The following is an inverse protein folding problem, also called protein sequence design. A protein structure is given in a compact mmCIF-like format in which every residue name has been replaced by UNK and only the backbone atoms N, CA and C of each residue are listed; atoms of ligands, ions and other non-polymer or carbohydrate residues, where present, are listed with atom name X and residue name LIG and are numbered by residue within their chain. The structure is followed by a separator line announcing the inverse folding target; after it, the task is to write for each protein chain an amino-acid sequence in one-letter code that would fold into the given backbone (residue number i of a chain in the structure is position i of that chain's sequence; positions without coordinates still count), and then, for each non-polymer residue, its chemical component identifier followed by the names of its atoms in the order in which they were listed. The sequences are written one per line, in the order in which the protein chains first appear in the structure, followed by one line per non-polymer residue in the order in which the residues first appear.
data_IF_495735333323
#
_entry.id   IF_495735333323
#
_cell.length_a   1.000
_cell.length_b   1.000
_cell.length_c   1.000
_cell.angle_alpha   90.00
_cell.angle_beta   90.00
_cell.angle_gamma   90.00
#
_symmetry.space_group_name_H-M   'P 1'
#
loop_
_entity.id
_entity.type
_entity.pdbx_description
1 polymer ?
#
# COMPACT_ATOMS: atom_id res chain seq x y z
N UNK A 1 -0.88 24.02 5.67
CA UNK A 1 -0.59 24.22 6.93
C UNK A 1 0.06 22.51 7.68
N UNK A 2 -0.53 21.47 7.63
CA UNK A 2 0.18 20.26 8.15
C UNK A 2 1.50 19.94 7.81
N UNK A 3 1.19 20.19 6.52
CA UNK A 3 2.79 19.76 5.12
C UNK A 3 3.77 20.53 5.80
N UNK A 4 3.52 21.96 6.27
CA UNK A 4 4.75 22.63 6.58
C UNK A 4 5.21 22.46 7.70
N UNK A 5 4.15 22.12 9.18
CA UNK A 5 4.62 21.83 10.26
C UNK A 5 5.19 20.39 10.53
N UNK A 6 4.97 19.54 9.69
CA UNK A 6 5.70 18.15 9.33
C UNK A 6 7.02 18.50 8.75
N UNK A 7 7.06 19.15 7.91
CA UNK A 7 8.32 19.30 7.44
C UNK A 7 9.30 20.23 8.00
N UNK A 8 8.98 21.43 9.07
CA UNK A 8 9.80 21.65 10.19
C UNK A 8 9.97 21.13 10.88
N UNK A 9 9.46 19.83 11.14
CA UNK A 9 9.73 18.55 12.39
C UNK A 9 10.66 17.62 11.95
N UNK A 10 10.50 17.45 10.81
CA UNK A 10 11.45 16.20 10.32
C UNK A 10 12.69 16.89 9.98
N UNK A 11 12.90 18.38 9.69
CA UNK A 11 14.71 19.28 9.43
C UNK A 11 14.92 19.17 11.01
N UNK A 12 14.23 19.23 12.11
CA UNK A 12 14.46 19.21 13.54
C UNK A 12 14.90 18.25 13.74
N UNK A 13 14.60 16.87 13.56
CA UNK A 13 15.11 15.60 13.73
C UNK A 13 16.71 15.80 13.59
N UNK A 14 16.57 15.79 12.04
CA UNK A 14 17.87 15.77 10.55
C UNK A 14 19.13 16.45 12.10
N UNK A 15 18.60 17.99 11.92
CA UNK A 15 19.86 19.16 13.06
C UNK A 15 19.91 18.36 13.99
N UNK A 16 19.19 17.37 15.20
CA UNK A 16 19.53 16.67 16.20
C UNK A 16 20.32 15.73 15.78
N UNK A 17 20.49 14.57 15.05
CA UNK A 17 21.03 13.92 14.44
C UNK A 17 22.68 14.18 13.65
N UNK A 18 22.34 15.22 12.99
CA UNK A 18 23.64 16.01 12.48
C UNK A 18 24.81 16.43 13.50
N UNK A 19 24.02 17.16 14.39
CA UNK A 19 24.73 17.56 15.72
C UNK A 19 25.21 16.17 16.81
N UNK A 20 24.02 15.11 16.98
CA UNK A 20 24.99 14.16 17.58
C UNK A 20 25.59 13.41 16.82
N UNK A 21 26.11 12.94 15.42
CA UNK A 21 27.08 12.63 14.67
C UNK A 21 28.58 13.85 14.54
N UNK A 22 28.35 14.82 14.73
CA UNK A 22 29.56 15.89 14.90
C UNK A 22 30.18 16.08 16.49
N UNK A 23 29.33 15.73 17.47
CA UNK A 23 29.54 15.30 18.78
C UNK A 23 30.86 13.55 18.82
N UNK A 24 30.23 13.36 18.06
CA UNK A 24 31.43 11.97 17.96
C UNK A 24 30.68 11.06 19.15
N UNK A 25 29.42 11.05 19.61
CA UNK A 25 28.96 9.96 20.38
C UNK A 25 28.63 9.10 20.16
N UNK A 26 28.51 8.19 18.74
CA UNK A 26 28.23 7.06 18.53
C UNK A 26 26.58 6.99 18.50
N UNK A 27 25.79 7.17 19.80
CA UNK A 27 24.66 6.70 20.53
C UNK A 27 23.83 6.60 18.65
N UNK A 28 23.70 5.88 18.28
CA UNK A 28 21.75 5.68 17.63
C UNK A 28 20.91 6.41 18.66
N UNK A 29 20.56 7.73 18.12
CA UNK A 29 19.35 8.26 18.83
C UNK A 29 18.18 7.25 18.36
N UNK A 30 17.54 6.86 19.64
CA UNK A 30 16.33 5.47 19.65
C UNK A 30 15.02 6.36 19.33
N UNK A 31 14.74 6.22 17.45
CA UNK A 31 13.78 6.40 16.87
C UNK A 31 12.54 6.91 17.54
N UNK A 32 12.40 5.95 18.62
CA UNK A 32 11.26 5.98 19.53
C UNK A 32 10.96 7.29 20.19
N UNK A 33 11.98 7.68 20.77
CA UNK A 33 12.52 9.00 21.63
C UNK A 33 12.48 9.82 20.41
N UNK A 34 13.39 10.34 19.26
CA UNK A 34 13.39 11.41 18.40
C UNK A 34 11.88 11.26 17.95
N UNK A 35 11.09 10.69 17.60
CA UNK A 35 9.41 10.64 17.56
C UNK A 35 8.79 11.31 18.22
N UNK A 36 8.99 10.97 19.77
CA UNK A 36 8.19 11.81 21.10
C UNK A 36 8.44 12.70 21.07
N UNK A 37 9.53 13.30 20.51
CA UNK A 37 10.61 14.90 21.03
C UNK A 37 9.77 15.76 20.31
N UNK A 38 9.79 15.35 18.88
CA UNK A 38 9.08 16.30 17.93
C UNK A 38 7.60 16.41 17.32
N UNK A 39 7.19 14.75 17.69
CA UNK A 39 5.21 14.85 17.69
C UNK A 39 4.41 16.06 18.06
N UNK A 40 4.94 16.83 19.56
CA UNK A 40 4.26 17.96 19.80
C UNK A 40 4.19 18.93 18.52
N UNK A 41 5.35 19.54 17.81
CA UNK A 41 5.42 20.64 16.93
C UNK A 41 4.18 20.41 15.58
N UNK A 42 4.05 18.63 15.52
CA UNK A 42 2.90 18.67 14.21
C UNK A 42 2.05 18.12 14.99
N UNK A 43 1.68 17.74 16.13
CA UNK A 43 0.58 17.21 16.85
C UNK A 43 -1.09 18.00 16.51
N UNK A 44 -0.81 19.23 16.61
CA UNK A 44 -2.28 20.11 16.61
C UNK A 44 -2.62 20.16 15.16
N UNK A 45 -1.50 20.18 14.24
CA UNK A 45 -1.99 20.30 12.69
C UNK A 45 -2.37 19.21 12.17
N UNK A 46 -1.76 17.74 12.89
CA UNK A 46 -2.49 16.54 12.64
C UNK A 46 -3.81 16.07 13.28
N UNK A 47 -4.20 16.67 14.43
CA UNK A 47 -5.50 16.52 15.13
C UNK A 47 -6.30 17.01 14.27
N UNK A 48 -5.87 18.05 13.76
CA UNK A 48 -6.56 19.13 12.87
C UNK A 48 -7.43 19.00 11.81
N UNK A 49 -6.21 18.03 11.05
CA UNK A 49 -6.95 17.85 9.89
C UNK A 49 -7.60 15.96 9.84
N UNK A 50 -7.23 15.70 10.82
CA UNK A 50 -7.62 14.17 11.02
C UNK A 50 -9.21 14.47 11.68
N UNK A 51 -9.24 15.35 12.17
CA UNK A 51 -11.26 15.32 12.72
C UNK A 51 -11.37 16.28 11.54
N UNK A 52 -11.43 16.91 10.79
CA UNK A 52 -11.99 17.78 9.15
C UNK A 52 -11.97 16.68 8.51
N UNK A 53 -11.21 15.72 8.73
CA UNK A 53 -11.66 14.30 7.47
C UNK A 53 -12.23 13.54 8.20
N UNK A 54 -13.04 13.66 9.04
CA UNK A 54 -13.09 12.49 10.00
C UNK A 54 -12.42 11.34 10.46
N UNK A 55 -11.36 11.09 10.19
CA UNK A 55 -10.38 10.39 10.69
C UNK A 55 -9.65 10.18 11.75
N UNK A 56 -10.28 10.68 12.62
CA UNK A 56 -9.47 10.63 13.63
C UNK A 56 -9.74 9.39 14.62
N UNK A 57 -11.03 8.67 14.76
CA UNK A 57 -11.16 7.24 15.49
C UNK A 57 -10.20 5.98 14.90
N UNK A 58 -9.51 6.36 14.01
CA UNK A 58 -8.80 5.47 13.08
C UNK A 58 -7.23 5.35 13.32
N UNK A 59 -6.78 6.32 14.04
CA UNK A 59 -5.25 6.46 14.17
C UNK A 59 -5.39 6.98 15.54
N UNK A 60 -4.73 5.84 16.28
CA UNK A 60 -4.44 6.03 17.89
C UNK A 60 -3.06 7.18 17.63
N UNK A 61 -2.77 8.04 19.00
CA UNK A 61 -1.65 8.05 19.14
C UNK A 61 -0.46 7.64 19.41
N UNK A 62 -0.60 6.09 20.02
CA UNK A 62 0.45 5.36 20.07
C UNK A 62 0.94 4.67 18.36
N UNK A 63 -0.24 4.38 17.65
CA UNK A 63 -0.15 4.50 15.86
C UNK A 63 0.76 5.13 15.57
N UNK A 64 0.40 6.75 15.21
CA UNK A 64 0.90 7.61 14.65
C UNK A 64 2.33 7.40 15.25
N UNK A 65 2.88 7.66 16.28
CA UNK A 65 3.77 7.54 17.13
C UNK A 65 4.89 6.54 16.41
N UNK A 66 4.45 5.44 16.48
CA UNK A 66 5.28 4.19 16.03
C UNK A 66 5.56 4.56 13.99
N UNK A 67 4.77 4.67 13.34
CA UNK A 67 4.78 5.24 12.08
C UNK A 67 5.88 6.26 12.02
N UNK A 68 5.98 7.71 12.90
CA UNK A 68 6.84 8.26 12.57
C UNK A 68 8.03 8.01 13.33
N UNK A 69 8.52 6.93 14.33
CA UNK A 69 10.13 6.21 14.32
C UNK A 69 10.09 5.32 13.70
N UNK A 70 9.67 5.27 12.71
CA UNK A 70 9.74 3.62 11.54
C UNK A 70 10.01 4.90 10.30
N UNK A 71 9.36 5.93 9.80
CA UNK A 71 9.98 7.08 9.01
C UNK A 71 11.32 7.77 9.80
N UNK A 72 11.60 7.95 10.74
CA UNK A 72 13.05 8.49 11.46
C UNK A 72 14.17 7.50 11.25
N UNK A 73 13.58 6.19 11.65
CA UNK A 73 14.76 5.16 11.31
C UNK A 73 15.04 4.56 9.90
N UNK A 74 14.50 4.90 8.92
CA UNK A 74 14.24 4.37 7.72
C UNK A 74 15.08 6.41 6.66
N UNK A 75 15.09 7.33 7.27
CA UNK A 75 15.34 8.51 6.75
C UNK A 75 14.51 8.74 6.17
N UNK A 76 13.06 8.41 5.58
CA UNK A 76 11.95 9.01 5.07
C UNK A 76 11.66 10.44 5.31
N UNK A 77 11.43 10.76 4.69
CA UNK A 77 10.56 11.91 3.84
C UNK A 77 9.08 12.38 4.81
N UNK A 78 9.01 13.81 5.47
CA UNK A 78 7.98 14.39 5.63
C UNK A 78 6.74 13.91 4.77
N UNK A 79 6.89 13.85 3.30
CA UNK A 79 5.68 13.38 2.92
C UNK A 79 5.57 12.48 2.80
N UNK A 80 6.33 10.98 2.90
CA UNK A 80 6.10 9.90 3.30
C UNK A 80 5.61 9.51 4.64
N UNK A 81 6.51 10.02 5.35
CA UNK A 81 5.15 10.50 6.57
C UNK A 81 3.81 10.05 6.35
N UNK A 82 3.24 11.61 5.78
CA UNK A 82 1.90 12.32 5.45
C UNK A 82 1.73 11.46 4.67
N UNK A 83 1.62 10.59 3.37
CA UNK A 83 1.03 9.95 2.78
C UNK A 83 0.01 8.69 3.11
N UNK A 84 0.49 8.13 4.28
CA UNK A 84 -0.29 7.80 4.91
C UNK A 84 -1.54 8.01 5.51
N UNK A 85 -2.04 9.40 5.35
CA UNK A 85 -3.16 10.45 6.29
C UNK A 85 -3.68 10.90 5.09
N UNK A 86 -2.94 10.84 3.90
CA UNK A 86 -3.38 12.24 2.61
C UNK A 86 -4.48 11.26 1.56
N UNK A 87 -3.02 10.42 1.61
CA UNK A 87 -3.91 8.99 0.38
C UNK A 87 -5.15 8.56 0.70
N UNK A 88 -6.20 8.94 -0.14
CA UNK A 88 -7.28 8.32 -0.01
C UNK A 88 -7.47 6.67 -0.36
N UNK A 89 -6.77 5.94 0.74
CA UNK A 89 -6.35 4.36 0.40
C UNK A 89 -7.74 3.65 0.06
N UNK A 90 -7.76 2.49 -0.54
CA UNK A 90 -9.00 1.83 -0.59
C UNK A 90 -9.43 1.21 0.52
N UNK A 91 -10.49 2.27 0.90
CA UNK A 91 -11.41 1.79 2.38
C UNK A 91 -12.25 0.49 2.24
N UNK A 92 -11.46 -0.29 2.30
CA UNK A 92 -12.05 -1.78 3.00
C UNK A 92 -11.50 -1.59 4.22
N UNK A 93 -12.58 -1.07 5.15
CA UNK A 93 -12.55 -0.37 6.44
C UNK A 93 -13.01 -1.72 7.27
N UNK A 94 -12.35 -2.15 8.38
CA UNK A 94 -12.35 -3.57 9.57
C UNK A 94 -12.68 -2.15 10.67
N UNK A 95 -13.76 -1.70 11.30
CA UNK A 95 -14.08 -1.70 12.36
C UNK A 95 -13.75 -2.30 13.56
N UNK A 96 -13.43 -1.87 14.70
CA UNK A 96 -13.29 -2.89 15.94
C UNK A 96 -13.99 -3.45 16.63
N UNK A 97 -15.32 -2.63 16.57
CA UNK A 97 -16.69 -2.51 17.06
C UNK A 97 -17.77 -3.02 16.53
N UNK A 98 -17.55 -3.97 15.43
CA UNK A 98 -18.70 -3.85 14.55
C UNK A 98 -18.85 -5.22 14.20
N UNK A 99 -19.48 -6.43 15.14
CA UNK A 99 -19.33 -7.72 14.75
C UNK A 99 -20.80 -8.23 13.76
N UNK A 100 -21.89 -6.97 14.36
CA UNK A 100 -22.90 -6.82 13.56
C UNK A 100 -23.07 -6.17 12.29
N UNK A 101 -21.84 -5.36 11.83
CA UNK A 101 -21.35 -4.70 10.53
C UNK A 101 -20.66 -5.93 9.60
N UNK A 102 -19.83 -7.10 10.39
CA UNK A 102 -19.42 -8.23 9.66
C UNK A 102 -20.12 -9.29 9.35
N UNK A 103 -21.56 -9.22 9.43
CA UNK A 103 -22.49 -10.36 8.63
C UNK A 103 -23.06 -9.32 7.54
N UNK A 104 -22.63 -10.15 6.30
CA UNK A 104 -23.00 -10.16 5.37
C UNK A 104 -23.90 -10.65 4.50
N UNK A 105 -25.01 -10.40 4.31
CA UNK A 105 -26.00 -11.05 3.68
C UNK A 105 -25.96 -11.38 1.79
N UNK A 106 -25.72 -12.53 1.53
CA UNK A 106 -25.60 -13.19 0.38
C UNK A 106 -26.79 -13.18 -0.32
N UNK A 107 -27.27 -12.42 -1.17
CA UNK A 107 -28.64 -12.77 -2.19
C UNK A 107 -27.83 -12.82 -3.75
N UNK A 108 -28.42 -13.74 -3.92
CA UNK A 108 -28.38 -15.00 -5.28
C UNK A 108 -29.03 -15.08 -5.54
N UNK A 109 -29.50 -15.36 -7.34
CA UNK A 109 -30.53 -16.16 -7.62
C UNK A 109 -31.14 -17.28 -7.80
N UNK A 110 -29.13 -17.92 -7.73
CA UNK A 110 -29.14 -19.26 -7.98
C UNK A 110 -28.80 -19.59 -6.48
N UNK A 111 -29.00 -21.26 -6.68
CA UNK A 111 -28.76 -22.16 -4.87
C UNK A 111 -27.57 -21.46 -4.81
N UNK A 112 -27.39 -21.10 -2.90
CA UNK A 112 -25.80 -21.07 -2.66
C UNK A 112 -25.14 -22.40 -2.72
N UNK A 113 -25.67 -23.10 -2.41
CA UNK A 113 -24.99 -24.22 -2.44
C UNK A 113 -24.31 -25.34 -3.30
N UNK A 114 -24.71 -24.43 -5.16
CA UNK A 114 -24.33 -24.75 -6.38
C UNK A 114 -22.68 -24.21 -5.85
N UNK A 115 -21.90 -25.00 -7.42
CA UNK A 115 -20.62 -24.60 -7.83
C UNK A 115 -20.40 -23.45 -8.39
N UNK A 116 -19.51 -22.64 -8.11
CA UNK A 116 -19.27 -21.17 -8.24
C UNK A 116 -19.06 -21.46 -9.90
N UNK A 117 -19.56 -20.61 -10.97
CA UNK A 117 -19.73 -20.94 -12.15
C UNK A 117 -18.89 -19.67 -13.04
N UNK A 118 -18.49 -19.73 -13.93
CA UNK A 118 -18.42 -18.11 -14.56
C UNK A 118 -19.47 -17.53 -15.23
N UNK A 119 -19.68 -16.42 -15.11
CA UNK A 119 -21.08 -15.47 -15.56
C UNK A 119 -21.68 -14.90 -14.35
N UNK A 120 -21.19 -15.86 -13.05
CA UNK A 120 -22.30 -15.85 -12.09
C UNK A 120 -22.38 -14.57 -11.23
N UNK A 121 -23.50 -13.95 -11.24
CA UNK A 121 -23.62 -12.46 -10.21
C UNK A 121 -24.32 -12.69 -9.01
N UNK A 122 -24.31 -11.94 -8.31
CA UNK A 122 -24.82 -12.05 -6.82
C UNK A 122 -24.34 -11.09 -5.90
N UNK A 123 -24.97 -10.36 -5.16
CA UNK A 123 -25.27 -9.06 -4.39
C UNK A 123 -24.68 -9.74 -2.67
N UNK A 124 -23.28 -8.87 -2.28
CA UNK A 124 -23.34 -8.79 -1.14
C UNK A 124 -23.58 -7.74 -0.06
N UNK A 125 -24.92 -7.94 0.41
CA UNK A 125 -25.19 -6.33 1.59
C UNK A 125 -25.13 -6.90 2.55
N UNK A 126 -24.88 -5.37 3.08
CA UNK A 126 -24.78 -5.19 4.56
C UNK A 126 -25.86 -3.75 4.89
N UNK A 127 -25.87 -3.40 6.28
CA UNK A 127 -26.57 -2.88 6.36
C UNK A 127 -26.75 -1.28 5.99
N UNK A 128 -25.74 -0.93 5.32
CA UNK A 128 -24.92 0.43 5.23
C UNK A 128 -24.72 0.21 3.46
N UNK A 129 -24.33 -0.77 2.96
CA UNK A 129 -23.96 -0.79 1.77
C UNK A 129 -24.05 -1.95 0.81
N UNK A 130 -24.06 -2.03 -0.59
CA UNK A 130 -24.38 -3.69 -1.35
C UNK A 130 -22.93 -3.82 -1.99
N UNK A 131 -22.37 -4.52 -2.19
CA UNK A 131 -21.98 -4.93 -2.90
C UNK A 131 -22.23 -5.97 -4.46
N UNK A 132 -22.22 -5.81 -5.67
CA UNK A 132 -22.49 -6.59 -6.57
C UNK A 132 -21.01 -7.35 -7.42
N UNK A 133 -20.84 -8.78 -7.04
CA UNK A 133 -19.97 -9.09 -7.28
C UNK A 133 -20.39 -10.24 -8.45
N UNK A 134 -19.70 -9.89 -9.73
CA UNK A 134 -19.42 -10.98 -11.03
C UNK A 134 -18.48 -12.19 -11.02
N UNK A 135 -18.51 -12.83 -10.87
CA UNK A 135 -17.57 -13.83 -10.85
C UNK A 135 -16.74 -14.13 -12.71
N UNK A 136 -15.64 -14.31 -12.72
CA UNK A 136 -14.83 -14.59 -13.73
C UNK A 136 -13.95 -15.41 -14.00
N UNK A 137 -13.98 -16.51 -14.83
CA UNK A 137 -12.71 -17.30 -14.74
C UNK A 137 -11.10 -16.75 -14.80
N UNK A 138 -10.46 -17.11 -14.29
CA UNK A 138 -9.24 -16.93 -14.16
C UNK A 138 -8.49 -17.53 -15.40
N UNK A 139 -8.42 -17.35 -16.22
CA UNK A 139 -7.48 -18.09 -17.50
C UNK A 139 -6.58 -18.78 -16.89
N UNK A 140 -6.28 -20.21 -16.94
CA UNK A 140 -5.13 -21.14 -16.84
C UNK A 140 -3.97 -21.03 -17.69
N UNK A 141 -2.66 -20.52 -17.77
CA UNK A 141 -1.57 -20.47 -18.19
C UNK A 141 -0.46 -21.37 -18.32
N UNK A 142 -0.41 -22.24 -19.07
CA UNK A 142 0.82 -23.58 -18.64
C UNK A 142 2.09 -23.01 -19.69
N UNK A 143 3.06 -22.56 -18.71
CA UNK A 143 4.33 -22.56 -19.57
C UNK A 143 5.05 -23.86 -19.48
N UNK A 144 5.46 -23.82 -20.75
CA UNK A 144 6.19 -25.23 -21.07
C UNK A 144 7.75 -24.22 -21.79
N UNK A 145 9.16 -24.92 -21.72
CA UNK A 145 9.93 -25.01 -22.54
C UNK A 145 10.18 -25.79 -23.08
N UNK A 146 10.62 -26.09 -24.14
CA UNK A 146 11.06 -26.73 -25.05
C UNK A 146 12.49 -27.02 -25.56
N UNK A 147 13.32 -27.91 -25.56
CA UNK A 147 14.70 -27.70 -26.21
C UNK A 147 14.37 -27.96 -27.61
N UNK A 148 14.73 -26.78 -28.32
CA UNK A 148 14.97 -26.79 -29.88
C UNK A 148 16.12 -27.32 -30.37
N UNK A 149 16.12 -28.57 -30.72
CA UNK A 149 17.37 -28.54 -31.45
C UNK A 149 18.45 -27.66 -32.66
N UNK A 150 19.23 -26.93 -32.40
CA UNK A 150 20.23 -26.00 -33.12
C UNK A 150 20.50 -26.27 -35.07
N UNK A 151 20.01 -28.18 -35.02
CA UNK A 151 20.07 -28.48 -36.19
C UNK A 151 18.56 -28.63 -37.35
N UNK A 152 17.47 -28.52 -36.40
CA UNK A 152 16.08 -28.09 -36.68
C UNK A 152 15.76 -26.82 -37.76
N UNK A 153 16.33 -26.01 -37.91
CA UNK A 153 15.99 -24.80 -37.76
C UNK A 153 17.45 -24.22 -38.50
N UNK A 154 17.90 -24.68 -39.61
CA UNK A 154 19.17 -24.62 -40.38
C UNK A 154 18.32 -23.70 -41.53
N UNK A 155 18.40 -22.22 -42.09
CA UNK A 155 17.96 -21.85 -43.13
C UNK A 155 19.18 -22.05 -44.15
N UNK A 156 18.39 -23.25 -45.25
CA UNK A 156 19.26 -23.29 -46.78
C UNK A 156 19.18 -21.89 -47.21
N UNK A 157 20.37 -21.26 -47.34
CA UNK A 157 20.60 -20.00 -48.49
C UNK A 157 21.08 -20.88 -49.60
N UNK A 158 19.96 -21.15 -50.72
CA UNK A 158 20.88 -21.53 -51.84
C UNK A 158 20.99 -20.05 -52.79
N UNK A 159 22.31 -20.08 -53.00
CA UNK A 159 22.33 -18.88 -54.31
C UNK A 159 22.22 -19.46 -55.62
N UNK A 160 21.44 -19.34 -55.90
CA UNK A 160 21.34 -19.61 -57.50
C UNK A 160 22.09 -18.34 -57.93
N UNK A 161 23.30 -18.97 -59.00
CA UNK A 161 24.68 -18.19 -59.39
C UNK A 161 23.97 -17.91 -61.03
N UNK A 162 23.15 -17.23 -61.42
CA UNK A 162 22.50 -16.94 -62.70
C UNK A 162 23.55 -15.29 -62.85
N UNK A 163 24.45 -15.93 -63.12
CA UNK A 163 25.60 -15.16 -64.13
C UNK A 163 25.74 -15.91 -65.11
N UNK A 164 25.65 -15.76 -66.51
CA UNK A 164 26.26 -15.49 -67.45
C UNK A 164 26.11 -14.06 -68.63
N UNK A 165 27.02 -13.80 -69.06
CA UNK A 165 27.29 -12.89 -70.04
C UNK A 165 26.05 -12.39 -70.90
#
# INVERSE_FOLDING_TARGET
RLVVAAEEAFTHVRRLQEEEQRAGTGLTMDPQEAAQAIFPSMARALQKYLRATKQQPFHSMEGILKHLAHCIAHDMTARAFLEKYLSPGPTVQYEPDKWLSSQWRLLSAEPVTSALRDGTAFSLARADLCLVVTVSRAPRFTLSETFLDPKSHKFVLRLQSETSV
#
